data_IF_309179824466
#
_entry.id   IF_309179824466
#
_cell.length_a   1.000
_cell.length_b   1.000
_cell.length_c   1.000
_cell.angle_alpha   90.00
_cell.angle_beta   90.00
_cell.angle_gamma   90.00
#
_symmetry.space_group_name_H-M   'P 1'
#
loop_
_entity.id
_entity.type
_entity.pdbx_description
1 polymer ?
#
# COMPACT_ATOMS: atom_id res chain seq x y z
N UNK A 1 -30.06 -8.72 16.53
CA UNK A 1 -28.75 -8.38 15.60
C UNK A 1 -29.99 -7.22 15.25
N UNK A 2 -30.29 -6.08 15.45
CA UNK A 2 -30.87 -4.92 14.84
C UNK A 2 -29.67 -4.60 13.57
N UNK A 3 -31.06 -3.65 12.81
CA UNK A 3 -30.14 -2.86 11.60
C UNK A 3 -29.06 -1.79 12.01
N UNK A 4 -29.07 -1.36 12.93
CA UNK A 4 -28.13 -0.84 13.77
C UNK A 4 -27.05 -1.25 13.99
N UNK A 5 -26.95 -2.32 14.82
CA UNK A 5 -25.90 -3.54 14.87
C UNK A 5 -25.00 -3.73 13.68
N UNK A 6 -25.82 -4.11 12.96
CA UNK A 6 -25.49 -4.11 11.19
C UNK A 6 -24.36 -3.48 10.87
N UNK A 7 -24.89 -1.96 10.89
CA UNK A 7 -24.46 -0.41 10.33
C UNK A 7 -23.12 -0.37 10.98
N UNK A 8 -23.20 -0.54 12.49
CA UNK A 8 -21.92 -0.45 13.39
C UNK A 8 -20.73 -1.76 12.83
N UNK A 9 -21.12 -2.56 12.87
CA UNK A 9 -20.12 -3.72 12.45
C UNK A 9 -19.78 -3.38 10.51
N UNK A 10 -20.38 -3.11 9.77
CA UNK A 10 -19.57 -2.56 8.77
C UNK A 10 -18.40 -1.27 8.92
N UNK A 11 -19.25 -0.08 9.42
CA UNK A 11 -17.89 0.77 10.11
C UNK A 11 -16.60 0.45 10.71
N UNK A 12 -17.16 -0.92 11.67
CA UNK A 12 -15.80 -0.99 12.66
C UNK A 12 -14.56 -2.51 11.00
N UNK A 13 -15.68 -2.56 10.70
CA UNK A 13 -14.71 -3.64 9.42
C UNK A 13 -14.11 -2.56 8.59
N UNK A 14 -14.64 -1.85 8.31
CA UNK A 14 -14.35 -0.73 7.18
C UNK A 14 -13.19 0.29 7.95
N UNK A 15 -12.97 0.78 9.37
CA UNK A 15 -12.04 1.14 10.03
C UNK A 15 -10.79 0.23 9.78
N UNK A 16 -11.35 -1.08 10.39
CA UNK A 16 -9.94 -2.11 10.72
C UNK A 16 -9.05 -2.14 9.54
N UNK A 17 -9.90 -2.49 8.35
CA UNK A 17 -9.09 -2.94 6.84
C UNK A 17 -8.61 -1.35 6.47
N UNK A 18 -8.91 -0.21 7.32
CA UNK A 18 -8.09 0.49 6.61
C UNK A 18 -7.02 0.68 7.31
N UNK A 19 -6.82 0.50 8.91
CA UNK A 19 -5.50 0.58 9.69
C UNK A 19 -4.67 -0.42 9.52
N UNK A 20 -5.15 -1.65 9.01
CA UNK A 20 -4.61 -2.62 8.59
C UNK A 20 -3.53 -2.33 7.40
N UNK A 21 -4.16 -1.93 6.76
CA UNK A 21 -3.34 -1.88 5.07
C UNK A 21 -3.15 -0.32 5.10
N UNK A 22 -3.00 0.81 6.20
CA UNK A 22 -2.54 1.69 6.16
C UNK A 22 -0.84 1.98 5.77
N UNK A 23 -0.05 0.51 6.89
CA UNK A 23 1.68 1.02 7.03
C UNK A 23 1.73 0.50 5.47
N UNK A 24 1.23 -0.90 4.93
CA UNK A 24 1.73 -1.24 3.44
C UNK A 24 1.47 -0.57 2.58
N UNK A 25 0.54 0.92 2.56
CA UNK A 25 0.10 1.30 1.58
C UNK A 25 1.17 2.42 1.26
N UNK A 26 1.73 2.89 2.51
CA UNK A 26 2.43 4.10 2.81
C UNK A 26 3.96 3.96 2.54
N UNK A 27 4.39 2.86 3.21
CA UNK A 27 5.75 2.06 2.45
C UNK A 27 5.66 1.84 0.65
N UNK A 28 4.75 1.27 0.29
CA UNK A 28 4.67 0.89 -0.93
C UNK A 28 4.62 2.78 -1.75
N UNK A 29 3.46 3.49 -1.02
CA UNK A 29 3.72 4.70 -1.69
C UNK A 29 4.98 5.05 -1.77
N UNK A 30 6.09 5.47 -0.89
CA UNK A 30 6.98 6.10 -0.47
C UNK A 30 8.23 5.09 -1.82
N UNK A 31 8.29 4.19 -2.12
CA UNK A 31 9.18 3.16 -2.71
C UNK A 31 8.74 3.55 -4.17
N UNK A 32 7.04 3.73 -4.22
CA UNK A 32 7.39 4.04 -5.96
C UNK A 32 7.16 5.05 -5.85
N UNK A 33 6.81 6.26 -5.40
CA UNK A 33 7.88 7.63 -5.61
C UNK A 33 9.02 8.09 -6.01
N UNK A 34 10.08 6.76 -4.82
CA UNK A 34 11.33 7.59 -4.97
C UNK A 34 11.68 6.55 -6.48
N UNK A 35 11.64 5.54 -7.22
CA UNK A 35 11.75 4.65 -8.08
C UNK A 35 11.12 5.66 -9.49
N UNK A 36 9.95 6.20 -9.24
CA UNK A 36 9.57 7.09 -10.39
C UNK A 36 10.37 8.30 -10.42
N UNK A 37 10.80 8.82 -9.73
CA UNK A 37 11.74 9.87 -9.69
C UNK A 37 12.91 9.43 -10.45
N UNK A 38 13.52 8.46 -9.73
CA UNK A 38 15.07 7.72 -10.34
C UNK A 38 14.91 7.70 -11.94
N UNK A 39 13.79 7.11 -12.29
CA UNK A 39 13.26 6.54 -13.65
C UNK A 39 13.09 7.59 -14.07
N UNK A 40 12.18 8.91 -14.17
CA UNK A 40 12.19 10.17 -14.50
C UNK A 40 13.39 11.03 -14.87
N UNK A 41 14.42 10.82 -13.89
CA UNK A 41 15.76 11.38 -13.59
C UNK A 41 16.72 10.81 -14.56
N UNK A 42 16.64 9.85 -14.81
CA UNK A 42 17.57 8.64 -15.71
C UNK A 42 17.28 8.27 -17.03
N UNK A 43 15.95 8.73 -17.16
CA UNK A 43 15.01 8.22 -18.34
C UNK A 43 15.11 6.61 -18.77
N UNK A 44 15.06 5.74 -17.59
CA UNK A 44 14.92 4.29 -17.20
C UNK A 44 14.07 3.83 -17.15
N UNK A 45 12.95 3.82 -18.35
CA UNK A 45 11.77 2.91 -18.69
C UNK A 45 11.53 1.65 -18.31
N UNK A 46 12.55 0.83 -17.44
CA UNK A 46 12.75 -0.47 -17.27
C UNK A 46 11.22 -0.76 -16.07
N UNK A 47 10.64 -1.67 -16.51
CA UNK A 47 9.43 -2.03 -15.58
C UNK A 47 9.77 -2.99 -14.45
N UNK A 48 11.19 -3.55 -14.76
CA UNK A 48 11.85 -4.49 -13.80
C UNK A 48 11.84 -3.83 -12.49
N UNK A 49 12.50 -2.49 -12.72
CA UNK A 49 13.18 -1.91 -11.90
C UNK A 49 12.01 -1.27 -10.84
N UNK A 50 10.93 -0.83 -11.46
CA UNK A 50 9.57 -0.64 -10.41
C UNK A 50 9.20 -1.70 -9.66
N UNK A 51 8.93 -2.84 -10.12
CA UNK A 51 8.28 -4.02 -10.02
C UNK A 51 9.61 -4.59 -8.65
N UNK A 52 10.60 -5.25 -8.57
CA UNK A 52 11.41 -6.19 -7.89
C UNK A 52 11.30 -5.24 -6.42
N UNK A 53 12.35 -4.05 -6.45
CA UNK A 53 11.89 -3.03 -5.15
C UNK A 53 10.68 -2.90 -4.43
N UNK A 54 9.32 -2.55 -4.78
CA UNK A 54 8.20 -3.06 -4.33
C UNK A 54 7.75 -3.81 -3.64
N UNK A 55 7.88 -4.78 -4.46
CA UNK A 55 7.34 -6.21 -3.54
C UNK A 55 8.55 -6.38 -2.85
N UNK A 56 9.82 -6.41 -2.62
CA UNK A 56 10.54 -6.56 -0.98
C UNK A 56 10.30 -5.51 0.13
N UNK A 57 9.57 -4.28 -0.56
CA UNK A 57 9.43 -3.41 0.40
C UNK A 57 8.03 -3.69 1.05
N UNK A 58 7.21 -4.22 0.19
CA UNK A 58 5.74 -4.88 0.90
C UNK A 58 5.76 -6.04 1.50
N UNK A 59 6.42 -7.16 1.23
CA UNK A 59 6.95 -8.14 1.75
C UNK A 59 7.63 -7.75 3.13
N UNK A 60 8.66 -6.85 3.64
CA UNK A 60 9.45 -6.32 4.97
C UNK A 60 8.20 -5.65 5.70
N UNK A 61 6.99 -5.24 5.49
CA UNK A 61 6.04 -4.71 6.01
C UNK A 61 4.94 -5.66 6.90
N UNK A 62 4.94 -6.60 5.80
CA UNK A 62 3.75 -7.86 6.32
C UNK A 62 4.58 -8.75 7.04
N UNK A 63 5.84 -8.91 6.77
CA UNK A 63 6.54 -10.03 7.46
C UNK A 63 7.18 -9.92 9.09
#
# INVERSE_FOLDING_TARGET
>A
MNEADALDIVQYAVWTVLVASAPVVLVAMVVGIGIALIQALTQVQEITLTFVPKIVAIMLVVA
#
